data_IF_188209337552
#
_entry.id   IF_188209337552
#
_cell.length_a   1.000
_cell.length_b   1.000
_cell.length_c   1.000
_cell.angle_alpha   90.00
_cell.angle_beta   90.00
_cell.angle_gamma   90.00
#
_symmetry.space_group_name_H-M   'P 1'
#
loop_
_entity.id
_entity.type
_entity.pdbx_description
1 polymer ?
#
# COMPACT_ATOMS: atom_id res chain seq x y z
N UNK A 1 -2.79 -66.08 -14.59
CA UNK A 1 -3.76 -64.77 -14.21
C UNK A 1 -3.61 -64.24 -12.78
N UNK A 2 -3.47 -65.19 -11.20
CA UNK A 2 -3.32 -64.86 -10.48
C UNK A 2 -2.14 -64.05 -9.88
N UNK A 3 -1.04 -64.48 -10.68
CA UNK A 3 0.27 -63.98 -10.47
C UNK A 3 0.37 -62.92 -10.69
N UNK A 4 -0.21 -62.48 -12.16
CA UNK A 4 -0.29 -60.90 -12.56
C UNK A 4 -0.61 -59.57 -12.26
N UNK A 5 -2.43 -60.07 -11.82
CA UNK A 5 -2.62 -59.49 -11.34
C UNK A 5 -2.25 -58.82 -9.75
N UNK A 6 -1.72 -59.64 -8.92
CA UNK A 6 -0.84 -59.34 -7.77
C UNK A 6 0.18 -58.64 -8.45
N UNK A 7 1.06 -58.60 -9.30
CA UNK A 7 1.96 -58.03 -9.67
C UNK A 7 1.34 -56.28 -9.98
N UNK A 8 0.39 -56.41 -11.17
CA UNK A 8 -0.27 -55.22 -11.44
C UNK A 8 -0.49 -54.34 -9.90
N UNK A 9 -1.40 -55.00 -9.44
CA UNK A 9 -1.79 -54.44 -7.70
C UNK A 9 -0.35 -53.63 -6.86
N UNK A 10 0.47 -54.19 -7.06
CA UNK A 10 1.78 -54.13 -6.22
C UNK A 10 2.37 -53.02 -6.78
N UNK A 11 2.12 -53.06 -8.04
CA UNK A 11 3.01 -51.48 -9.21
C UNK A 11 2.40 -50.27 -8.88
N UNK A 12 0.55 -50.43 -9.32
CA UNK A 12 -0.57 -49.42 -8.55
C UNK A 12 -0.42 -49.24 -7.52
N UNK A 13 0.08 -49.54 -6.15
CA UNK A 13 -0.07 -49.56 -5.08
C UNK A 13 1.14 -48.97 -4.69
N UNK A 14 2.31 -49.33 -5.32
CA UNK A 14 3.50 -48.58 -5.17
C UNK A 14 3.30 -47.14 -5.93
N UNK A 15 2.82 -47.09 -6.92
CA UNK A 15 2.59 -45.78 -7.68
C UNK A 15 1.79 -44.57 -6.44
N UNK A 16 0.73 -45.12 -6.21
CA UNK A 16 -0.18 -44.21 -5.61
C UNK A 16 1.09 -43.67 -4.30
N UNK A 17 1.09 -44.98 -3.19
CA UNK A 17 2.64 -44.45 -2.20
C UNK A 17 3.22 -43.11 -2.53
N UNK A 18 3.64 -43.30 -3.88
CA UNK A 18 4.85 -42.26 -4.24
C UNK A 18 4.21 -40.98 -4.73
N UNK A 19 2.90 -41.28 -5.42
CA UNK A 19 2.06 -39.70 -5.64
C UNK A 19 1.61 -39.52 -3.79
N UNK A 20 1.21 -39.93 -3.07
CA UNK A 20 1.09 -39.20 -2.13
C UNK A 20 2.22 -39.11 -0.90
N UNK A 21 3.40 -39.45 -1.24
CA UNK A 21 4.67 -38.98 -0.39
C UNK A 21 4.99 -37.65 -1.24
N UNK A 22 5.06 -37.73 -2.68
CA UNK A 22 5.15 -35.84 -3.20
C UNK A 22 4.37 -35.18 -2.85
N UNK A 23 3.04 -35.02 -2.80
CA UNK A 23 2.00 -34.56 -2.19
C UNK A 23 2.26 -33.92 -0.89
N UNK A 24 2.92 -34.97 0.01
CA UNK A 24 2.94 -34.30 1.29
C UNK A 24 3.99 -33.42 1.26
N UNK A 25 4.79 -33.86 0.79
CA UNK A 25 6.54 -33.16 0.77
C UNK A 25 6.46 -32.06 0.09
N UNK A 26 5.35 -31.81 -0.86
CA UNK A 26 5.39 -30.33 -1.60
C UNK A 26 4.05 -29.83 -0.71
N UNK A 27 3.62 -30.18 0.17
CA UNK A 27 2.63 -29.68 1.22
C UNK A 27 3.46 -28.67 2.04
N UNK A 28 4.15 -29.62 2.84
CA UNK A 28 5.11 -29.46 3.88
C UNK A 28 6.24 -28.26 3.14
N UNK A 29 6.36 -28.33 2.57
CA UNK A 29 7.58 -27.37 1.62
C UNK A 29 6.74 -26.06 1.38
N UNK A 30 5.91 -26.04 1.49
CA UNK A 30 4.73 -25.06 0.47
C UNK A 30 4.46 -24.04 2.41
N UNK A 31 4.16 -25.14 3.44
CA UNK A 31 4.10 -24.83 4.64
C UNK A 31 5.12 -23.64 5.16
N UNK A 32 6.41 -24.26 5.52
CA UNK A 32 7.59 -23.85 5.93
C UNK A 32 7.81 -22.57 5.24
N UNK A 33 7.62 -22.57 3.90
CA UNK A 33 7.80 -20.89 3.00
C UNK A 33 6.94 -20.08 3.83
N UNK A 34 5.46 -20.30 4.09
CA UNK A 34 4.76 -19.36 4.49
C UNK A 34 5.03 -19.38 6.04
N UNK A 35 5.44 -19.90 6.59
CA UNK A 35 6.05 -19.01 8.21
C UNK A 35 6.72 -18.88 8.03
N UNK A 36 7.67 -18.92 7.18
CA UNK A 36 9.38 -18.12 7.15
C UNK A 36 8.26 -16.91 6.72
N UNK A 37 7.53 -16.30 5.57
CA UNK A 37 7.37 -15.10 5.60
C UNK A 37 6.32 -14.67 6.64
N UNK A 38 5.98 -15.07 6.85
CA UNK A 38 5.05 -14.64 8.04
C UNK A 38 5.78 -14.11 9.27
N UNK A 39 6.98 -14.81 9.97
CA UNK A 39 8.23 -14.59 11.08
C UNK A 39 8.45 -13.15 10.09
N UNK A 40 8.98 -12.85 9.02
CA UNK A 40 9.65 -12.03 8.31
C UNK A 40 8.47 -10.81 8.08
N UNK A 41 7.79 -10.95 8.13
CA UNK A 41 6.57 -9.67 8.14
C UNK A 41 6.22 -9.29 9.52
N UNK A 42 5.98 -10.16 10.57
CA UNK A 42 6.17 -9.57 11.65
C UNK A 42 7.22 -9.11 11.97
N UNK A 43 8.69 -8.99 12.08
CA UNK A 43 9.78 -8.78 11.96
C UNK A 43 10.01 -7.54 11.52
N UNK A 44 9.34 -7.11 10.53
CA UNK A 44 9.23 -5.75 9.58
C UNK A 44 8.76 -4.65 10.33
N UNK A 45 7.21 -5.28 11.03
CA UNK A 45 6.57 -4.50 11.75
C UNK A 45 7.45 -4.15 13.08
N UNK A 46 7.84 -4.89 13.12
CA UNK A 46 8.87 -4.89 15.03
C UNK A 46 9.83 -3.77 14.68
N UNK A 47 10.43 -3.34 13.43
CA UNK A 47 11.33 -2.71 13.15
C UNK A 47 10.66 -1.35 12.66
N UNK A 48 9.69 -1.58 12.01
CA UNK A 48 8.95 0.14 11.95
C UNK A 48 8.17 0.53 13.41
N UNK A 49 7.64 -0.11 14.24
CA UNK A 49 7.55 0.31 15.43
C UNK A 49 8.66 0.75 16.26
N UNK A 50 9.87 -0.11 16.07
CA UNK A 50 10.93 0.59 16.73
C UNK A 50 11.51 2.13 16.31
N UNK A 51 11.34 2.12 15.07
CA UNK A 51 11.48 3.58 14.40
C UNK A 51 10.83 4.81 14.93
N UNK A 52 9.40 4.25 14.43
CA UNK A 52 8.37 5.49 14.93
C UNK A 52 8.27 5.69 16.51
N UNK A 53 9.62 4.76 17.46
CA UNK A 53 9.73 5.30 19.02
C UNK A 53 11.05 6.17 18.98
N UNK A 54 11.71 6.25 17.67
CA UNK A 54 13.02 6.85 17.20
C UNK A 54 14.06 6.25 17.42
N UNK A 55 14.41 4.45 16.86
CA UNK A 55 15.15 4.10 16.64
C UNK A 55 15.61 3.78 15.29
N UNK A 56 16.22 4.55 14.64
CA UNK A 56 16.85 5.30 13.66
C UNK A 56 17.75 3.84 12.79
N UNK A 57 18.18 3.17 13.45
CA UNK A 57 18.51 1.51 12.76
C UNK A 57 17.65 1.31 12.79
N UNK A 58 15.82 1.14 13.41
CA UNK A 58 15.19 0.58 12.99
C UNK A 58 14.63 0.27 11.63
N UNK A 59 14.85 1.69 10.85
CA UNK A 59 14.48 2.37 9.98
C UNK A 59 15.71 1.14 8.71
N UNK A 60 16.71 1.76 8.70
CA UNK A 60 17.89 0.99 8.03
C UNK A 60 17.74 -0.71 8.02
N UNK A 61 17.01 -1.35 8.75
CA UNK A 61 17.23 -2.66 8.64
C UNK A 61 15.95 -2.88 8.02
N UNK A 62 15.02 -2.05 8.35
CA UNK A 62 13.43 -2.40 7.63
C UNK A 62 13.83 -2.05 6.02
N UNK A 63 14.62 -0.49 5.89
CA UNK A 63 14.94 -0.63 4.12
C UNK A 63 15.38 -1.88 3.58
N UNK A 64 16.56 -2.22 4.13
CA UNK A 64 17.26 -3.64 4.07
C UNK A 64 16.55 -4.77 3.93
N UNK A 65 15.41 -5.13 4.50
CA UNK A 65 14.58 -6.03 4.59
C UNK A 65 13.37 -5.82 3.22
N UNK A 66 12.86 -5.03 3.06
CA UNK A 66 12.71 -4.57 2.04
C UNK A 66 13.05 -4.84 0.58
N UNK A 67 14.01 -4.09 0.03
CA UNK A 67 15.29 -4.95 -0.98
C UNK A 67 15.30 -6.07 -1.28
N UNK A 68 15.44 -6.79 0.40
CA UNK A 68 15.26 -8.61 -0.11
C UNK A 68 13.83 -9.25 -0.17
N UNK A 69 12.74 -8.54 -0.25
CA UNK A 69 11.56 -8.94 -0.25
C UNK A 69 10.83 -7.86 -0.57
N UNK A 70 10.64 -7.93 -1.99
CA UNK A 70 9.95 -6.72 -2.94
C UNK A 70 8.02 -6.87 -2.94
N UNK A 71 7.71 -7.98 -1.88
CA UNK A 71 6.19 -7.90 -1.70
C UNK A 71 5.73 -7.55 -0.20
N UNK A 72 6.76 -7.00 0.48
CA UNK A 72 6.78 -5.77 1.17
C UNK A 72 6.77 -4.35 1.65
N UNK A 73 7.00 -3.98 -0.05
CA UNK A 73 6.92 -2.99 -0.43
C UNK A 73 5.45 -2.27 -0.21
N UNK A 74 4.58 -2.97 -0.46
CA UNK A 74 2.87 -2.92 -0.84
C UNK A 74 1.92 -2.54 0.30
N UNK A 75 2.64 -3.04 1.39
CA UNK A 75 2.19 -2.55 2.96
C UNK A 75 2.88 -1.74 3.78
N UNK A 76 4.41 -1.74 3.80
CA UNK A 76 5.27 -0.89 4.18
C UNK A 76 5.59 0.46 3.74
N UNK A 77 5.77 0.59 2.59
CA UNK A 77 5.84 2.05 1.81
C UNK A 77 5.03 2.96 2.26
N UNK A 78 3.64 2.68 2.77
CA UNK A 78 2.56 3.71 3.05
C UNK A 78 2.68 4.38 4.10
N UNK A 79 3.05 3.25 5.12
CA UNK A 79 3.38 3.26 6.32
C UNK A 79 4.55 4.01 7.27
N UNK A 80 5.84 3.86 5.87
CA UNK A 80 6.99 4.22 5.89
C UNK A 80 6.76 6.20 5.53
N UNK A 81 6.11 6.48 4.31
CA UNK A 81 5.67 7.59 4.07
C UNK A 81 5.01 8.35 5.13
N UNK A 82 3.81 8.12 5.69
CA UNK A 82 3.03 8.25 6.96
C UNK A 82 3.90 8.65 7.88
N UNK A 83 4.50 8.08 8.34
CA UNK A 83 5.60 8.35 9.32
C UNK A 83 6.57 9.34 9.21
N UNK A 84 7.53 9.50 7.58
CA UNK A 84 7.95 10.30 7.25
C UNK A 84 7.21 11.95 6.92
N UNK A 85 6.00 11.74 7.17
CA UNK A 85 5.11 12.97 6.79
C UNK A 85 4.68 13.20 8.38
N UNK A 86 4.49 12.98 9.20
CA UNK A 86 4.61 13.15 10.87
C UNK A 86 5.90 13.79 11.16
N UNK A 87 6.88 13.13 10.94
CA UNK A 87 8.07 13.90 10.91
C UNK A 87 8.39 15.16 10.41
N UNK A 88 8.21 15.78 9.52
CA UNK A 88 8.57 17.10 8.43
C UNK A 88 9.11 16.50 7.46
N UNK A 89 9.35 15.17 7.02
CA UNK A 89 10.75 15.09 6.29
C UNK A 89 9.85 14.65 4.55
N UNK A 90 9.04 14.98 4.09
CA UNK A 90 8.14 14.96 2.97
C UNK A 90 9.44 14.66 1.57
N UNK A 91 10.87 15.09 1.71
CA UNK A 91 11.73 14.63 1.12
C UNK A 91 12.08 13.23 0.79
N UNK A 92 11.95 12.87 2.02
CA UNK A 92 12.18 11.45 2.26
C UNK A 92 11.20 10.20 2.16
N UNK A 93 10.37 10.86 2.26
CA UNK A 93 8.79 10.25 1.96
C UNK A 93 8.99 9.83 0.22
N UNK A 94 9.43 10.66 -0.57
CA UNK A 94 9.17 10.72 -2.15
C UNK A 94 10.01 9.57 -2.37
N UNK A 95 10.41 9.28 -1.64
CA UNK A 95 11.62 7.85 -1.92
C UNK A 95 10.73 6.39 -1.83
N UNK A 96 9.73 6.47 -1.13
CA UNK A 96 8.61 5.08 -1.18
C UNK A 96 7.34 5.54 -1.56
N UNK A 97 7.00 6.43 -2.10
CA UNK A 97 6.01 7.46 -2.78
C UNK A 97 5.36 6.52 -4.22
N UNK A 98 6.58 6.39 -4.64
CA UNK A 98 6.22 5.92 -5.96
C UNK A 98 5.75 4.04 -5.88
N UNK A 99 6.49 3.42 -5.11
CA UNK A 99 6.38 2.02 -5.17
C UNK A 99 5.22 1.56 -4.39
N UNK A 100 4.35 2.31 -3.56
CA UNK A 100 3.19 1.97 -3.09
C UNK A 100 1.97 2.58 -3.66
N UNK A 101 2.38 3.34 -4.90
CA UNK A 101 1.42 4.07 -5.89
C UNK A 101 1.20 3.45 -6.88
N UNK A 102 2.22 2.90 -7.71
CA UNK A 102 2.14 2.18 -9.16
C UNK A 102 1.05 0.87 -8.93
N UNK A 103 1.30 0.40 -8.02
CA UNK A 103 0.81 -1.03 -8.23
C UNK A 103 -1.02 -0.93 -7.57
N UNK A 104 -1.42 0.37 -6.77
CA UNK A 104 -2.78 0.17 -6.38
C UNK A 104 -3.55 0.77 -7.55
N UNK A 105 -4.08 0.23 -8.00
CA UNK A 105 -5.11 0.42 -9.32
C UNK A 105 -6.32 1.73 -8.79
N UNK A 106 -6.02 2.50 -7.84
CA UNK A 106 -6.39 4.03 -7.41
C UNK A 106 -6.30 4.99 -8.30
N UNK A 107 -5.79 5.16 -8.85
CA UNK A 107 -5.42 6.78 -9.72
C UNK A 107 -5.51 8.21 -8.99
N UNK A 108 -7.23 8.06 -8.68
CA UNK A 108 -7.62 8.96 -8.04
C UNK A 108 -6.90 9.41 -6.51
N UNK A 109 -6.91 8.52 -6.05
CA UNK A 109 -6.20 8.07 -4.41
C UNK A 109 -4.84 8.53 -4.57
N UNK A 110 -4.17 7.86 -5.80
CA UNK A 110 -2.92 8.39 -6.16
C UNK A 110 -2.80 9.74 -6.19
N UNK A 111 -3.55 10.58 -7.04
CA UNK A 111 -3.74 11.98 -7.07
C UNK A 111 -3.74 12.78 -5.76
N UNK A 112 -4.61 12.43 -4.92
CA UNK A 112 -4.91 12.75 -3.21
C UNK A 112 -3.91 12.48 -2.76
N UNK A 113 -3.07 12.01 -2.71
CA UNK A 113 -1.58 11.41 -1.91
C UNK A 113 -0.61 12.32 -2.70
N UNK A 114 -0.38 12.31 -4.07
CA UNK A 114 0.52 13.21 -4.58
C UNK A 114 0.10 14.69 -3.79
N UNK A 115 -1.13 15.11 -3.85
CA UNK A 115 -0.89 16.41 -3.32
C UNK A 115 -0.96 16.88 -2.05
N UNK A 116 -0.68 15.25 -1.01
CA UNK A 116 -0.41 15.80 0.29
C UNK A 116 0.44 15.81 0.74
N UNK A 117 1.67 15.40 -0.23
CA UNK A 117 2.77 15.98 -0.36
C UNK A 117 3.09 17.19 -0.74
N UNK A 118 2.76 17.68 -1.62
CA UNK A 118 3.11 19.13 -2.13
C UNK A 118 2.70 19.65 -1.35
N UNK A 119 1.74 19.85 -0.32
CA UNK A 119 1.35 20.82 1.18
C UNK A 119 2.19 20.54 2.07
N UNK A 120 2.76 19.37 2.21
CA UNK A 120 4.09 19.14 2.94
C UNK A 120 5.26 20.12 2.89
N UNK A 121 5.52 19.78 1.89
CA UNK A 121 6.59 20.92 0.68
C UNK A 121 6.84 22.02 0.66
N UNK A 122 5.55 22.86 1.05
CA UNK A 122 4.92 24.58 1.26
C UNK A 122 4.84 24.36 -0.58
N UNK A 123 4.47 23.48 -1.27
CA UNK A 123 4.34 24.18 -2.82
C UNK A 123 2.47 24.09 -3.13
N UNK A 124 1.75 25.08 -2.01
CA UNK A 124 0.73 25.34 -2.08
C UNK A 124 -0.41 25.70 -3.31
N UNK A 125 0.78 26.49 -4.04
CA UNK A 125 -0.56 26.68 -5.24
C UNK A 125 -0.52 25.45 -6.06
N UNK A 126 1.02 25.11 -6.39
CA UNK A 126 0.35 23.46 -6.95
C UNK A 126 -0.38 22.64 -6.33
N UNK A 127 -0.48 22.59 -5.21
CA UNK A 127 -1.31 21.37 -4.25
C UNK A 127 -2.87 22.17 -4.57
N UNK A 128 -3.29 23.22 -4.27
CA UNK A 128 -4.19 23.78 -4.70
C UNK A 128 -4.61 23.34 -6.18
N UNK A 129 -3.98 23.99 -7.08
CA UNK A 129 -3.99 23.54 -8.93
C UNK A 129 -4.62 22.04 -9.43
N UNK A 130 -3.75 20.88 -8.43
CA UNK A 130 -3.78 19.82 -8.54
C UNK A 130 -5.15 18.82 -7.68
N UNK A 131 -5.35 19.81 -6.43
CA UNK A 131 -6.69 19.43 -5.91
C UNK A 131 -7.98 20.01 -6.80
N UNK A 132 -8.09 20.81 -7.24
CA UNK A 132 -8.89 21.55 -8.15
C UNK A 132 -9.22 20.60 -9.20
N UNK A 133 -7.77 20.25 -9.58
CA UNK A 133 -8.04 19.24 -11.42
C UNK A 133 -8.48 17.50 -10.99
N UNK A 134 -8.07 17.23 -9.87
CA UNK A 134 -8.70 15.94 -9.08
C UNK A 134 -10.13 15.73 -8.69
N UNK A 135 -10.62 17.35 -7.94
CA UNK A 135 -12.02 17.54 -7.84
C UNK A 135 -12.81 17.53 -9.18
N UNK A 136 -12.03 17.74 -10.50
CA UNK A 136 -13.03 17.82 -11.82
C UNK A 136 -13.19 16.36 -12.15
N UNK A 137 -12.13 15.34 -12.07
CA UNK A 137 -11.77 14.15 -12.26
C UNK A 137 -13.10 13.41 -11.15
N UNK A 138 -13.05 13.46 -10.38
CA UNK A 138 -13.98 12.66 -9.15
C UNK A 138 -15.27 12.82 -9.39
N UNK A 139 -15.81 14.52 -10.09
CA UNK A 139 -17.13 14.66 -10.48
C UNK A 139 -17.76 14.37 -11.82
N UNK A 140 -16.36 13.56 -12.60
CA UNK A 140 -17.28 12.79 -13.35
C UNK A 140 -17.50 11.48 -13.35
N UNK A 141 -16.60 10.64 -12.67
CA UNK A 141 -16.74 9.73 -12.54
C UNK A 141 -17.87 9.34 -11.44
N UNK A 142 -19.09 8.87 -11.96
CA UNK A 142 -20.31 8.22 -11.14
C UNK A 142 -20.08 7.23 -10.11
N UNK A 143 -18.96 6.99 -9.47
CA UNK A 143 -18.91 6.18 -8.43
C UNK A 143 -19.24 6.41 -7.21
N UNK A 144 -20.25 6.01 -6.25
CA UNK A 144 -20.44 6.31 -4.81
C UNK A 144 -18.84 5.95 -4.11
N UNK A 145 -18.13 5.13 -4.44
CA UNK A 145 -17.08 4.50 -3.51
C UNK A 145 -16.52 6.06 -3.14
N UNK A 146 -16.66 6.87 -4.00
CA UNK A 146 -15.44 7.86 -4.38
C UNK A 146 -15.94 9.70 -3.53
N UNK A 147 -17.38 9.52 -3.50
CA UNK A 147 -18.08 9.91 -2.05
C UNK A 147 -17.04 10.96 -1.64
N UNK A 148 -16.98 9.88 -0.82
CA UNK A 148 -15.91 10.38 0.60
C UNK A 148 -14.47 10.66 -0.15
N UNK A 149 -13.77 10.33 -1.30
CA UNK A 149 -12.65 10.85 -1.36
C UNK A 149 -12.51 12.57 -1.61
N UNK A 150 -13.88 12.55 -2.56
CA UNK A 150 -14.44 13.88 -2.78
C UNK A 150 -14.68 14.72 -2.11
N UNK A 151 -15.63 14.75 -0.39
CA UNK A 151 -15.40 15.45 0.39
C UNK A 151 -14.47 15.37 0.91
N UNK A 152 -13.29 15.01 1.30
CA UNK A 152 -12.08 15.02 1.80
C UNK A 152 -11.08 16.19 0.81
N UNK A 153 -11.50 15.73 -0.39
CA UNK A 153 -10.69 16.94 -1.26
C UNK A 153 -11.31 18.08 -1.54
N UNK A 154 -12.30 18.40 -1.35
CA UNK A 154 -13.04 19.29 -1.09
C UNK A 154 -12.58 20.38 0.27
N UNK A 155 -12.51 19.57 1.43
CA UNK A 155 -12.08 20.33 2.27
C UNK A 155 -10.77 20.66 2.61
N UNK A 156 -10.14 20.10 1.35
CA UNK A 156 -8.64 20.56 1.35
C UNK A 156 -8.54 21.59 0.22
N UNK A 157 -9.40 21.76 -0.52
CA UNK A 157 -9.75 22.69 -1.68
C UNK A 157 -9.89 24.05 -0.43
N UNK A 158 -10.55 23.68 0.24
CA UNK A 158 -11.19 25.15 1.17
C UNK A 158 -9.87 25.73 2.07
N UNK A 159 -9.44 24.89 2.39
CA UNK A 159 -8.29 25.42 3.51
C UNK A 159 -7.09 25.83 2.73
N UNK A 160 -7.16 25.18 1.46
CA UNK A 160 -5.74 25.95 0.40
C UNK A 160 -5.98 27.31 -0.08
N UNK A 161 -7.05 27.75 -0.14
CA UNK A 161 -8.20 28.81 -0.76
C UNK A 161 -7.83 29.69 0.35
N UNK A 162 -8.66 29.51 1.81
CA UNK A 162 -8.38 30.03 2.74
C UNK A 162 -6.93 30.00 2.92
N UNK A 163 -5.64 29.12 3.03
CA UNK A 163 -4.63 30.04 2.91
C UNK A 163 -4.24 31.01 1.69
N UNK A 164 -4.11 31.23 0.68
CA UNK A 164 -4.32 31.62 -0.08
C UNK A 164 -4.54 33.13 0.05
N UNK A 165 -5.55 33.02 0.39
CA UNK A 165 -6.22 34.52 0.75
C UNK A 165 -7.44 34.66 0.21
N UNK A 166 -8.50 33.90 -0.65
CA UNK A 166 -9.51 33.50 -1.78
C UNK A 166 -11.02 32.83 -1.00
N UNK A 167 -11.10 34.27 -0.30
CA UNK A 167 -12.29 33.45 0.49
C UNK A 167 -13.80 33.04 -0.30
N UNK A 168 -13.48 33.25 -1.70
CA UNK A 168 -14.61 33.06 -2.68
C UNK A 168 -14.17 31.76 -2.79
N UNK A 169 -12.98 31.26 -3.69
CA UNK A 169 -12.96 29.51 -3.32
C UNK A 169 -12.93 29.15 -2.21
N UNK A 170 -12.99 29.59 -0.56
CA UNK A 170 -13.25 28.73 0.18
C UNK A 170 -14.59 28.87 0.27
N UNK A 171 -15.53 29.68 0.18
CA UNK A 171 -16.64 29.23 0.07
C UNK A 171 -17.77 28.43 -1.34
N UNK A 172 -16.98 28.63 -1.93
CA UNK A 172 -17.53 27.58 -2.80
C UNK A 172 -17.12 26.24 -3.03
N UNK A 173 -16.15 26.08 -2.28
CA UNK A 173 -15.72 24.35 -2.15
C UNK A 173 -16.45 24.24 -0.32
N UNK A 174 -16.75 25.07 0.45
CA UNK A 174 -17.29 24.59 1.75
C UNK A 174 -19.04 24.40 1.06
N UNK A 175 -19.58 24.88 -0.07
CA UNK A 175 -21.04 24.68 -0.44
C UNK A 175 -21.10 23.64 -1.25
N UNK A 176 -20.02 22.84 -1.80
CA UNK A 176 -20.00 21.96 -2.65
C UNK A 176 -20.04 20.79 -1.72
N UNK A 177 -19.45 20.60 -0.41
CA UNK A 177 -19.27 19.82 0.48
C UNK A 177 -20.79 19.53 1.14
N UNK A 178 -21.70 20.40 1.34
CA UNK A 178 -23.18 20.44 1.47
C UNK A 178 -24.04 19.69 0.67
N UNK A 179 -23.55 20.21 -0.70
CA UNK A 179 -24.39 19.57 -1.77
C UNK A 179 -24.44 18.12 -2.09
#
# INVERSE_FOLDING_TARGET
MFKEIKRSFKRAFSVLCVALATVVLSYQLMQKKKSCVEKKYHRAHLLLEKWKKGDEKGFDKLTAMLKKQPSFHETFDALIVEHFMDLKRAQDARKFLHSSLEKRELPLHRQFSSTSLLISEGELLLALAEAKALQAELLQTANPKQEVLSAFNLWRIALLEKQAGTPKGEQEALNALEA
#
